data_IF_422171847172
#
_entry.id   IF_422171847172
#
_cell.length_a   1.000
_cell.length_b   1.000
_cell.length_c   1.000
_cell.angle_alpha   90.00
_cell.angle_beta   90.00
_cell.angle_gamma   90.00
#
_symmetry.space_group_name_H-M   'P 1'
#
loop_
_entity.id
_entity.type
_entity.pdbx_description
1 polymer ?
#
# COMPACT_ATOMS: atom_id res chain seq x y z
N UNK A 1 -25.39 -22.87 -20.19
CA UNK A 1 -26.40 -22.40 -19.26
C UNK A 1 -25.10 -21.33 -18.63
N UNK A 2 -25.24 -20.48 -18.39
CA UNK A 2 -24.35 -19.80 -17.25
C UNK A 2 -24.64 -20.06 -15.80
N UNK A 3 -24.07 -21.15 -15.03
CA UNK A 3 -24.46 -20.81 -13.48
C UNK A 3 -23.86 -19.86 -12.66
N UNK A 4 -25.91 -19.31 -12.75
CA UNK A 4 -26.31 -17.98 -11.92
C UNK A 4 -25.07 -18.30 -10.57
N UNK A 5 -23.86 -17.60 -10.57
CA UNK A 5 -23.22 -17.41 -9.28
C UNK A 5 -24.38 -17.07 -8.23
N UNK A 6 -24.08 -18.42 -7.21
CA UNK A 6 -24.99 -17.73 -6.06
C UNK A 6 -24.84 -16.42 -5.65
N UNK A 7 -25.96 -15.90 -5.23
CA UNK A 7 -25.52 -14.76 -4.59
C UNK A 7 -25.12 -15.63 -3.07
N UNK A 8 -23.74 -14.92 -2.91
CA UNK A 8 -23.68 -15.44 -1.31
C UNK A 8 -24.20 -14.93 0.18
N UNK A 9 -24.53 -15.57 1.13
CA UNK A 9 -25.16 -14.86 1.78
C UNK A 9 -24.42 -13.58 2.21
N UNK A 10 -24.56 -12.78 2.87
CA UNK A 10 -23.79 -11.71 4.00
C UNK A 10 -24.00 -12.38 4.98
N UNK A 11 -22.72 -12.89 5.34
CA UNK A 11 -21.88 -13.51 6.83
C UNK A 11 -22.41 -13.03 8.09
N UNK A 12 -23.33 -13.51 8.94
CA UNK A 12 -23.91 -13.03 9.98
C UNK A 12 -23.05 -13.14 11.26
N UNK A 13 -22.20 -14.31 11.30
CA UNK A 13 -21.49 -14.83 12.58
C UNK A 13 -19.91 -14.36 12.25
N UNK A 14 -18.71 -14.74 12.55
CA UNK A 14 -17.16 -15.14 12.32
C UNK A 14 -17.27 -16.16 11.96
N UNK A 15 -18.04 -17.61 12.65
CA UNK A 15 -17.57 -18.70 12.24
C UNK A 15 -18.35 -18.43 10.44
N UNK A 16 -19.14 -17.46 9.98
CA UNK A 16 -19.47 -17.46 8.78
C UNK A 16 -18.96 -16.77 7.76
N UNK A 17 -18.09 -15.62 8.37
CA UNK A 17 -17.16 -14.99 7.71
C UNK A 17 -15.68 -15.96 7.68
N UNK A 18 -14.86 -16.73 8.59
CA UNK A 18 -14.13 -17.55 8.30
C UNK A 18 -13.89 -18.20 7.12
N UNK A 19 -12.93 -17.95 6.23
CA UNK A 19 -13.09 -18.77 5.01
C UNK A 19 -13.47 -18.57 3.85
N UNK A 20 -14.55 -17.64 4.21
CA UNK A 20 -15.71 -17.15 3.09
C UNK A 20 -15.31 -16.42 2.32
N UNK A 21 -14.32 -15.46 1.93
CA UNK A 21 -13.49 -15.00 0.97
C UNK A 21 -12.49 -15.65 -0.15
N UNK A 22 -12.23 -15.08 -0.84
CA UNK A 22 -11.15 -15.83 -1.99
C UNK A 22 -10.15 -15.19 -2.13
N UNK A 23 -9.00 -15.89 -2.50
CA UNK A 23 -7.36 -15.14 -2.57
C UNK A 23 -7.74 -15.22 -4.35
N UNK A 24 -7.31 -14.11 -4.98
CA UNK A 24 -7.27 -13.18 -6.26
C UNK A 24 -6.15 -12.87 -6.86
N UNK A 25 -5.75 -12.85 -8.44
CA UNK A 25 -4.67 -11.98 -8.92
C UNK A 25 -4.71 -10.80 -8.42
N UNK A 26 -3.83 -9.78 -9.04
CA UNK A 26 -3.80 -8.59 -8.80
C UNK A 26 -5.13 -7.89 -9.30
N UNK A 27 -5.92 -7.40 -8.81
CA UNK A 27 -7.15 -6.92 -9.45
C UNK A 27 -6.73 -5.44 -10.48
N UNK A 28 -5.74 -5.06 -10.46
CA UNK A 28 -5.26 -4.28 -11.69
C UNK A 28 -3.70 -4.01 -11.39
N UNK A 29 -2.98 -3.17 -12.40
CA UNK A 29 -1.95 -4.09 -12.78
C UNK A 29 -1.11 -2.57 -13.32
N UNK A 30 -1.41 -1.09 -12.85
CA UNK A 30 -1.40 0.03 -13.42
C UNK A 30 0.42 0.28 -12.80
N UNK A 31 1.19 1.51 -13.68
CA UNK A 31 2.29 2.30 -12.77
C UNK A 31 1.57 3.19 -11.93
N UNK A 32 2.02 3.68 -11.01
CA UNK A 32 2.34 4.87 -9.96
C UNK A 32 3.08 5.99 -11.24
N UNK A 33 2.25 6.77 -11.88
CA UNK A 33 2.34 8.06 -12.60
C UNK A 33 3.71 8.27 -12.28
N UNK A 34 4.39 8.78 -13.66
CA UNK A 34 5.72 9.06 -13.66
C UNK A 34 5.84 10.33 -12.55
N UNK A 35 6.78 10.34 -11.80
CA UNK A 35 7.37 11.53 -10.81
C UNK A 35 8.66 12.15 -11.27
N UNK A 36 8.70 13.31 -11.31
CA UNK A 36 9.63 14.03 -11.83
C UNK A 36 10.84 13.73 -10.89
N UNK A 37 12.37 13.49 -11.55
CA UNK A 37 13.29 13.48 -10.61
C UNK A 37 13.76 14.78 -10.14
N UNK A 38 14.75 14.74 -8.69
CA UNK A 38 14.79 15.29 -7.79
C UNK A 38 16.26 16.23 -8.37
N UNK A 39 16.27 17.32 -8.60
CA UNK A 39 18.02 17.83 -9.00
C UNK A 39 18.45 17.73 -7.02
N UNK A 40 18.71 17.06 -6.36
CA UNK A 40 19.32 16.87 -5.01
C UNK A 40 21.26 16.51 -5.30
N UNK A 41 22.15 17.09 -4.12
CA UNK A 41 23.39 16.65 -4.10
C UNK A 41 23.50 15.22 -3.89
N UNK A 42 24.42 15.16 -4.43
CA UNK A 42 25.26 13.41 -4.14
C UNK A 42 26.03 13.88 -3.22
N UNK A 43 26.45 12.74 -2.23
CA UNK A 43 27.57 12.83 -1.62
C UNK A 43 28.27 11.63 -0.78
N UNK A 44 27.89 10.54 -1.62
CA UNK A 44 28.54 9.36 -1.24
C UNK A 44 27.67 8.05 -2.18
N UNK A 45 28.49 6.67 -1.21
CA UNK A 45 27.75 5.54 -1.94
C UNK A 45 26.65 5.24 -0.97
N UNK A 46 26.48 5.69 -0.21
CA UNK A 46 25.26 5.51 0.82
C UNK A 46 23.75 5.82 0.07
N UNK A 47 22.80 4.90 0.53
CA UNK A 47 21.30 4.77 0.46
C UNK A 47 20.51 5.19 1.00
N UNK A 48 19.52 6.00 1.18
CA UNK A 48 19.01 6.53 2.04
C UNK A 48 17.32 5.84 1.38
N UNK A 49 16.75 5.47 2.19
CA UNK A 49 15.74 5.04 2.08
C UNK A 49 14.38 5.46 3.00
N UNK A 50 13.24 5.73 2.10
CA UNK A 50 12.31 6.96 3.30
C UNK A 50 10.99 5.93 2.54
N UNK A 51 10.39 5.79 4.13
CA UNK A 51 9.03 5.08 4.25
C UNK A 51 7.99 6.39 4.91
N UNK A 52 6.75 6.52 3.74
CA UNK A 52 6.06 7.59 4.10
C UNK A 52 4.84 6.98 5.14
N UNK A 53 5.32 6.26 6.02
CA UNK A 53 4.06 5.79 6.85
C UNK A 53 4.57 5.49 8.13
N UNK A 54 3.57 5.61 9.11
CA UNK A 54 3.87 5.29 10.23
C UNK A 54 3.62 3.93 10.54
N UNK A 55 2.78 2.85 9.88
CA UNK A 55 2.86 1.41 10.02
C UNK A 55 4.34 0.30 10.00
N UNK A 56 4.30 0.21 10.78
CA UNK A 56 5.74 -0.85 11.10
C UNK A 56 5.76 -1.81 10.93
N UNK A 57 4.37 -2.23 10.24
CA UNK A 57 4.53 -3.70 9.48
C UNK A 57 4.59 -3.69 8.11
N UNK A 58 4.06 -2.28 7.62
CA UNK A 58 4.81 -1.58 6.21
C UNK A 58 6.01 -1.78 6.28
N UNK A 59 6.59 -1.24 7.18
CA UNK A 59 8.46 -0.76 7.11
C UNK A 59 9.32 -1.94 7.42
N UNK A 60 9.19 -2.76 7.99
CA UNK A 60 9.61 -4.15 7.97
C UNK A 60 9.61 -4.83 6.64
N UNK A 61 8.30 -4.94 5.82
CA UNK A 61 8.38 -5.85 5.10
C UNK A 61 8.86 -5.34 3.86
N UNK A 62 8.93 -3.57 3.94
CA UNK A 62 9.95 -3.04 2.78
C UNK A 62 11.55 -2.95 2.82
N UNK A 63 11.81 -2.99 4.20
CA UNK A 63 13.38 -2.99 4.91
C UNK A 63 14.12 -4.30 4.56
N UNK A 64 13.09 -5.33 4.50
CA UNK A 64 14.21 -6.79 4.08
C UNK A 64 14.39 -6.43 2.27
N UNK A 65 13.70 -5.84 2.04
CA UNK A 65 14.24 -6.04 0.10
C UNK A 65 15.12 -4.99 0.02
N UNK A 66 15.53 -4.40 1.15
CA UNK A 66 16.99 -3.30 1.00
C UNK A 66 18.18 -4.32 1.74
N UNK A 67 18.03 -5.31 2.18
CA UNK A 67 19.07 -6.44 2.79
C UNK A 67 19.79 -7.16 1.70
N UNK A 68 19.32 -6.96 0.07
CA UNK A 68 20.18 -7.50 -0.76
C UNK A 68 20.75 -6.26 -1.67
N UNK A 69 21.11 -5.72 -0.99
CA UNK A 69 21.86 -4.04 -1.72
C UNK A 69 23.03 -4.30 -3.03
N UNK A 70 23.36 -4.02 -3.96
CA UNK A 70 24.70 -4.01 -5.01
C UNK A 70 25.32 -3.62 -4.14
N UNK A 71 26.44 -4.27 -4.83
CA UNK A 71 28.33 -3.79 -4.22
C UNK A 71 28.52 -2.58 -4.50
N UNK A 72 28.07 -1.80 -5.54
CA UNK A 72 27.94 0.08 -5.37
C UNK A 72 27.50 1.22 -4.30
N UNK A 73 26.57 -0.23 -3.27
CA UNK A 73 25.78 0.80 -2.08
C UNK A 73 26.70 0.65 -0.97
N UNK A 74 27.28 1.30 -0.14
CA UNK A 74 28.17 0.98 1.45
C UNK A 74 27.27 0.44 2.20
N UNK A 75 26.10 1.62 2.71
CA UNK A 75 25.08 1.04 3.51
C UNK A 75 23.90 1.39 3.13
N UNK A 76 22.73 0.90 3.92
CA UNK A 76 21.22 1.66 3.45
C UNK A 76 20.74 2.39 4.98
N UNK A 77 20.25 3.64 4.96
CA UNK A 77 19.64 4.23 6.26
C UNK A 77 18.57 4.14 6.02
N UNK A 78 17.42 3.92 6.78
CA UNK A 78 15.77 4.25 6.89
C UNK A 78 14.96 5.02 7.86
N UNK A 79 14.48 5.74 6.61
CA UNK A 79 13.73 7.12 7.60
C UNK A 79 12.26 6.87 7.54
N UNK A 80 11.85 6.82 8.18
CA UNK A 80 9.70 6.76 8.31
C UNK A 80 9.86 8.10 8.65
N UNK A 81 8.99 8.62 7.39
CA UNK A 81 8.16 9.79 7.15
C UNK A 81 6.94 10.23 7.23
N UNK A 82 5.87 9.58 8.12
CA UNK A 82 4.86 10.20 8.33
C UNK A 82 3.82 10.87 7.21
N UNK A 83 3.15 10.50 6.43
CA UNK A 83 2.13 11.39 5.51
C UNK A 83 1.22 10.55 6.15
N UNK A 84 0.00 12.19 6.24
CA UNK A 84 -1.50 11.61 6.62
C UNK A 84 -1.73 11.61 5.56
N UNK A 85 -3.07 10.76 5.92
CA UNK A 85 -3.76 10.07 4.35
C UNK A 85 -4.99 11.16 4.01
N UNK A 86 -5.10 12.36 4.75
CA UNK A 86 -5.81 13.27 4.36
C UNK A 86 -7.57 13.10 4.65
N UNK A 87 -7.79 12.00 5.46
CA UNK A 87 -9.10 11.57 5.50
C UNK A 87 -9.36 10.52 4.14
N UNK A 88 -8.58 10.27 3.76
CA UNK A 88 -8.53 9.26 2.49
C UNK A 88 -8.66 8.17 3.31
N UNK A 89 -8.81 7.85 4.01
CA UNK A 89 -8.53 6.16 4.59
C UNK A 89 -8.41 5.31 4.13
N UNK A 90 -9.41 5.28 2.88
CA UNK A 90 -9.37 3.30 2.19
C UNK A 90 -9.72 4.03 0.64
N UNK A 91 -8.49 4.27 0.11
CA UNK A 91 -9.27 4.16 -1.55
C UNK A 91 -9.79 3.43 -2.31
N UNK A 92 -9.73 3.56 -3.50
CA UNK A 92 -10.30 2.74 -4.40
C UNK A 92 -10.37 2.72 -5.76
N UNK A 93 -10.09 1.74 -6.33
CA UNK A 93 -10.02 1.61 -7.86
C UNK A 93 -8.73 2.13 -7.94
N UNK A 94 -8.46 3.43 -9.25
CA UNK A 94 -7.24 4.27 -9.57
C UNK A 94 -6.59 4.71 -8.23
N UNK A 95 -7.41 5.04 -7.14
CA UNK A 95 -6.65 5.78 -6.25
C UNK A 95 -5.97 5.61 -5.38
N UNK A 96 -5.81 4.23 -5.31
CA UNK A 96 -4.74 3.40 -4.64
C UNK A 96 -3.33 4.04 -5.21
N UNK A 97 -3.73 3.95 -6.42
CA UNK A 97 -1.77 4.38 -6.81
C UNK A 97 -1.99 6.08 -6.79
N UNK A 98 -2.90 6.89 -6.93
CA UNK A 98 -2.73 8.47 -6.81
C UNK A 98 -2.55 8.95 -5.33
N UNK A 99 -2.64 8.12 -4.24
CA UNK A 99 -2.50 8.46 -3.01
C UNK A 99 -1.12 7.73 -2.69
N UNK A 100 -0.77 6.64 -3.33
CA UNK A 100 1.17 6.26 -3.14
C UNK A 100 1.50 6.90 -3.78
N UNK A 101 1.56 7.45 -4.84
CA UNK A 101 2.69 8.75 -5.62
C UNK A 101 2.03 10.24 -4.81
N UNK A 102 0.76 10.66 -4.02
CA UNK A 102 1.11 11.52 -3.08
C UNK A 102 2.04 11.40 -2.24
N UNK A 103 1.53 9.94 -1.17
CA UNK A 103 2.55 9.84 -0.27
C UNK A 103 4.05 9.85 -0.92
N UNK A 104 4.45 9.54 -1.73
CA UNK A 104 6.05 9.57 -2.05
C UNK A 104 6.45 10.94 -2.66
N UNK A 105 5.85 11.73 -3.28
CA UNK A 105 5.84 13.23 -3.35
C UNK A 105 5.76 14.46 -2.07
N UNK A 106 5.05 13.87 -0.88
CA UNK A 106 4.95 14.31 -0.15
C UNK A 106 5.98 14.41 0.99
N UNK A 107 6.49 12.86 1.13
CA UNK A 107 7.98 12.38 1.92
C UNK A 107 9.19 13.62 1.23
N UNK A 108 9.16 13.49 -0.54
CA UNK A 108 10.35 13.81 -0.53
C UNK A 108 10.27 15.70 -0.38
N UNK A 109 9.05 16.65 -0.42
CA UNK A 109 9.00 17.46 0.02
C UNK A 109 9.26 17.52 1.86
N UNK A 110 8.53 16.97 2.63
CA UNK A 110 8.89 16.57 3.67
C UNK A 110 10.25 16.94 4.41
N UNK A 111 11.23 15.63 3.37
CA UNK A 111 12.63 15.44 3.82
C UNK A 111 13.10 16.69 3.45
N UNK A 112 13.10 17.53 2.36
CA UNK A 112 13.76 18.48 1.80
C UNK A 112 13.74 19.64 2.16
N UNK A 113 12.54 19.88 3.40
CA UNK A 113 12.44 21.03 4.20
C UNK A 113 13.20 20.76 5.68
N UNK A 114 12.77 19.25 6.22
CA UNK A 114 13.39 19.10 7.45
C UNK A 114 15.00 18.93 7.86
N UNK A 115 15.35 18.20 6.40
CA UNK A 115 16.65 17.67 7.02
C UNK A 115 17.66 17.99 5.89
N UNK A 116 17.73 19.05 6.00
CA UNK A 116 18.87 19.77 5.17
C UNK A 116 20.64 19.04 4.76
N UNK A 117 21.14 18.71 5.79
CA UNK A 117 22.23 18.37 6.39
C UNK A 117 22.45 16.66 5.98
N UNK A 118 21.71 15.70 5.90
CA UNK A 118 21.66 14.59 6.26
C UNK A 118 22.08 13.88 5.15
N UNK A 119 21.63 14.38 3.69
CA UNK A 119 22.24 13.93 2.65
C UNK A 119 23.99 13.99 2.96
N UNK A 120 24.64 14.69 3.28
CA UNK A 120 26.02 15.10 3.50
C UNK A 120 26.21 14.24 4.52
N UNK A 121 25.69 14.34 5.57
CA UNK A 121 26.10 13.75 7.40
C UNK A 121 26.68 12.56 7.15
N UNK A 122 25.24 11.48 6.37
CA UNK A 122 25.59 10.71 5.70
C UNK A 122 25.82 9.66 4.35
N UNK A 123 26.66 10.57 4.26
CA UNK A 123 27.25 10.19 2.43
C UNK A 123 26.46 9.81 1.50
N UNK A 124 24.82 9.94 1.77
CA UNK A 124 24.11 9.76 0.35
C UNK A 124 24.69 9.79 -0.85
N UNK A 125 24.33 9.05 -1.41
CA UNK A 125 24.65 8.84 -3.54
C UNK A 125 23.47 8.32 -3.77
N UNK A 126 22.21 7.54 -2.94
CA UNK A 126 20.64 7.41 -3.78
C UNK A 126 19.92 7.51 -2.79
N UNK A 127 18.51 7.51 -2.92
CA UNK A 127 17.69 7.88 -2.37
C UNK A 127 16.51 6.93 -3.41
N UNK A 128 16.11 6.22 -2.20
CA UNK A 128 14.60 5.74 -2.29
C UNK A 128 13.49 5.97 -1.56
N UNK A 129 12.13 6.24 -2.54
CA UNK A 129 10.71 6.54 -1.51
C UNK A 129 9.96 5.10 -1.95
N UNK A 130 10.28 4.40 -0.48
CA UNK A 130 9.37 3.23 -0.83
C UNK A 130 7.63 3.29 -0.08
N UNK A 131 6.58 3.25 -0.87
CA UNK A 131 5.73 3.24 -0.10
C UNK A 131 4.42 2.20 -0.29
N UNK A 132 3.88 1.49 0.11
CA UNK A 132 2.73 0.61 0.06
C UNK A 132 1.53 1.19 0.22
N UNK A 133 0.50 1.35 -0.37
CA UNK A 133 -0.91 2.06 -0.66
C UNK A 133 -1.85 0.69 -0.24
N UNK A 134 -2.98 0.80 0.25
CA UNK A 134 -3.74 -0.26 0.47
C UNK A 134 -4.94 -0.01 -0.46
N UNK A 135 -5.58 -0.58 -1.24
CA UNK A 135 -7.43 0.05 -1.65
C UNK A 135 -7.89 -0.71 -2.06
N UNK A 136 -9.38 -0.77 -2.52
CA UNK A 136 -9.92 -1.49 -2.67
C UNK A 136 -10.31 -1.75 -4.35
N UNK A 137 -10.09 -2.48 -4.87
CA UNK A 137 -10.65 -2.45 -6.54
C UNK A 137 -12.28 -2.78 -6.50
N UNK A 138 -13.21 -1.82 -6.59
CA UNK A 138 -14.63 -2.40 -6.96
C UNK A 138 -15.34 -2.39 -8.62
N UNK A 139 -14.20 -1.51 -9.61
CA UNK A 139 -14.69 -1.51 -10.73
C UNK A 139 -14.17 -2.55 -11.66
N UNK A 140 -15.26 -3.26 -12.50
CA UNK A 140 -14.83 -4.68 -13.65
C UNK A 140 -14.71 -5.48 -12.68
N UNK A 141 -15.08 -6.18 -11.45
CA UNK A 141 -14.82 -7.04 -10.48
C UNK A 141 -16.29 -7.70 -9.96
N UNK A 142 -16.07 -8.77 -10.17
CA UNK A 142 -17.49 -9.63 -9.56
C UNK A 142 -17.90 -9.20 -8.03
N UNK A 143 -16.43 -9.04 -7.24
CA UNK A 143 -16.85 -8.73 -5.69
C UNK A 143 -15.37 -8.29 -5.92
N UNK A 144 -15.50 -6.79 -4.70
CA UNK A 144 -14.76 -5.95 -4.34
C UNK A 144 -13.36 -6.37 -3.95
N UNK A 145 -12.09 -5.94 -4.14
CA UNK A 145 -11.38 -6.68 -3.57
C UNK A 145 -10.41 -5.69 -3.53
N UNK A 146 -9.94 -6.09 -1.82
CA UNK A 146 -8.50 -5.16 -1.11
C UNK A 146 -7.26 -6.06 -1.88
N UNK A 147 -6.33 -5.36 -2.19
CA UNK A 147 -5.13 -4.72 -2.74
C UNK A 147 -4.00 -3.97 -1.76
N UNK A 148 -2.90 -3.99 -2.44
CA UNK A 148 -1.89 -3.27 -2.36
C UNK A 148 -0.84 -2.97 -3.03
N UNK A 149 -0.89 -1.57 -4.21
CA UNK A 149 -0.02 -1.34 -5.22
C UNK A 149 1.72 -0.85 -3.61
N UNK A 150 2.32 -1.72 -4.35
CA UNK A 150 3.93 -0.68 -3.77
C UNK A 150 4.56 0.21 -4.70
N UNK A 151 5.13 0.98 -4.38
CA UNK A 151 5.93 2.20 -5.64
C UNK A 151 7.25 2.19 -4.54
N UNK A 152 8.50 1.89 -5.44
CA UNK A 152 9.71 2.72 -4.81
C UNK A 152 10.43 3.47 -5.94
N UNK A 153 10.09 4.57 -5.55
CA UNK A 153 10.65 5.58 -6.29
C UNK A 153 12.24 5.82 -5.97
N UNK A 154 13.80 5.84 -7.19
CA UNK A 154 14.78 6.45 -7.27
C UNK A 154 14.54 8.05 -7.46
N UNK A 155 15.06 8.80 -6.10
CA UNK A 155 14.42 10.73 -6.44
C UNK A 155 15.75 10.58 -7.15
N UNK A 156 16.56 10.40 -7.41
CA UNK A 156 17.63 11.05 -8.58
C UNK A 156 17.88 10.52 -9.76
N UNK A 157 17.21 9.51 -10.02
CA UNK A 157 17.07 9.12 -11.53
C UNK A 157 15.99 9.07 -12.21
N UNK A 158 14.54 9.26 -11.61
CA UNK A 158 13.24 9.42 -11.50
C UNK A 158 12.76 8.18 -12.21
N UNK A 159 13.43 6.85 -11.30
CA UNK A 159 12.68 5.22 -12.23
C UNK A 159 11.77 5.12 -10.94
N UNK A 160 10.85 4.56 -10.94
CA UNK A 160 9.49 3.89 -10.54
C UNK A 160 9.66 1.98 -10.48
N UNK A 161 9.71 1.51 -9.52
CA UNK A 161 9.16 0.29 -9.63
C UNK A 161 7.99 0.31 -9.28
N UNK A 162 7.00 0.04 -9.58
CA UNK A 162 5.65 -0.61 -9.33
C UNK A 162 4.81 -1.97 -9.37
N UNK A 163 4.59 -2.25 -8.76
CA UNK A 163 3.65 -3.66 -8.67
C UNK A 163 2.34 -3.77 -7.26
N UNK A 164 1.80 -4.77 -8.03
CA UNK A 164 0.58 -4.53 -7.15
C UNK A 164 0.08 -6.26 -6.66
N UNK A 165 -0.05 -6.05 -5.21
CA UNK A 165 -0.21 -7.15 -4.59
C UNK A 165 -1.45 -8.01 -4.78
N UNK A 166 -1.72 -9.57 -5.48
CA UNK A 166 -2.80 -10.25 -4.89
C UNK A 166 -3.30 -9.84 -3.61
N UNK A 167 -5.14 -9.79 -3.89
CA UNK A 167 -6.39 -9.41 -3.69
C UNK A 167 -6.56 -10.80 -2.84
N UNK A 168 -7.72 -10.30 -1.79
CA UNK A 168 -9.20 -10.76 -1.45
C UNK A 168 -10.05 -10.02 -1.44
N UNK A 169 -11.02 -10.92 -2.10
CA UNK A 169 -12.67 -10.62 -2.07
C UNK A 169 -12.88 -9.92 -0.31
N UNK A 170 -14.38 -9.14 -0.95
CA UNK A 170 -15.11 -9.18 0.05
C UNK A 170 -16.58 -8.53 0.03
N UNK A 171 -16.86 -9.22 0.46
CA UNK A 171 -18.63 -9.34 0.05
C UNK A 171 -18.86 -7.81 0.33
N UNK A 172 -19.60 -7.57 -0.99
CA UNK A 172 -20.33 -5.99 -1.24
C UNK A 172 -20.69 -5.26 -0.18
N UNK A 173 -21.65 -6.13 1.22
CA UNK A 173 -22.02 -5.38 2.25
C UNK A 173 -20.78 -4.24 2.72
N UNK A 174 -19.48 -4.10 2.45
CA UNK A 174 -18.94 -3.67 3.04
C UNK A 174 -18.93 -2.16 2.73
N UNK A 175 -19.05 -2.33 1.08
CA UNK A 175 -19.31 -0.88 0.98
C UNK A 175 -20.29 -0.32 0.92
N UNK A 176 -21.85 -0.05 1.20
CA UNK A 176 -22.78 0.43 1.83
C UNK A 176 -22.85 0.17 3.21
N UNK A 177 -21.93 -0.72 3.60
CA UNK A 177 -22.12 -0.32 5.31
C UNK A 177 -21.03 1.42 5.57
N UNK A 178 -19.43 0.95 4.61
CA UNK A 178 -18.75 2.32 4.39
C UNK A 178 -19.11 3.44 3.81
N UNK A 179 -20.20 3.54 3.03
CA UNK A 179 -20.91 4.69 2.22
C UNK A 179 -22.03 5.30 3.85
N UNK A 180 -22.35 4.17 4.45
CA UNK A 180 -23.56 4.57 5.64
C UNK A 180 -22.91 4.93 6.67
N UNK A 181 -21.12 4.65 6.86
CA UNK A 181 -20.44 4.96 8.51
C UNK A 181 -19.95 6.17 8.61
N UNK A 182 -19.00 6.22 7.18
CA UNK A 182 -18.32 7.89 6.84
C UNK A 182 -17.95 7.90 5.77
N UNK A 183 -18.96 7.59 4.56
CA UNK A 183 -19.22 8.18 3.15
C UNK A 183 -18.18 8.67 2.54
N UNK A 184 -18.11 9.34 1.52
CA UNK A 184 -16.89 9.74 1.00
C UNK A 184 -16.51 10.61 1.15
N UNK A 185 -14.35 10.52 1.18
CA UNK A 185 -14.11 11.65 1.01
C UNK A 185 -13.52 12.58 0.16
N UNK A 186 -14.13 14.19 0.57
CA UNK A 186 -13.61 14.90 -0.20
C UNK A 186 -14.95 15.01 -1.70
N UNK A 187 -16.12 14.03 -1.12
CA UNK A 187 -17.01 13.65 -1.95
C UNK A 187 -16.47 12.68 -3.39
N UNK A 188 -15.61 12.53 -3.17
CA UNK A 188 -14.62 11.47 -4.34
C UNK A 188 -15.30 10.38 -4.05
N UNK A 189 -16.10 9.53 -4.50
CA UNK A 189 -16.63 8.19 -4.86
C UNK A 189 -15.82 7.03 -4.78
N UNK A 190 -14.29 7.01 -5.09
CA UNK A 190 -13.14 6.31 -4.85
C UNK A 190 -12.32 6.62 -3.68
N UNK A 191 -12.85 7.38 -2.64
CA UNK A 191 -11.89 7.76 -1.46
C UNK A 191 -12.97 7.32 -0.44
N UNK A 192 -13.18 6.04 0.42
CA UNK A 192 -13.73 6.17 1.45
C UNK A 192 -12.94 6.51 2.80
N UNK A 193 -13.91 7.10 3.90
CA UNK A 193 -13.47 7.40 5.04
C UNK A 193 -13.38 6.69 6.22
N UNK A 194 -14.15 5.47 6.01
CA UNK A 194 -13.75 3.92 6.95
C UNK A 194 -12.95 2.94 6.15
N UNK A 195 -12.31 2.29 7.04
CA UNK A 195 -11.59 1.07 6.46
C UNK A 195 -12.12 -0.02 6.37
N UNK A 196 -12.04 -1.07 5.50
CA UNK A 196 -12.78 -2.23 5.01
C UNK A 196 -12.29 -2.87 6.93
N UNK A 197 -10.70 -3.17 7.32
CA UNK A 197 -10.83 -3.54 8.55
C UNK A 197 -11.61 -3.29 9.26
N UNK A 198 -12.05 -2.03 9.76
CA UNK A 198 -12.72 -1.39 10.75
C UNK A 198 -14.27 -1.83 10.73
N UNK A 199 -14.99 -1.84 9.37
CA UNK A 199 -16.44 -2.34 9.12
C UNK A 199 -16.36 -3.85 9.56
N UNK A 200 -15.50 -4.43 8.92
CA UNK A 200 -15.37 -6.16 9.40
C UNK A 200 -15.15 -6.08 10.92
N UNK A 201 -14.29 -5.23 11.68
CA UNK A 201 -14.03 -6.16 13.13
C UNK A 201 -15.54 -5.23 13.95
N UNK A 202 -16.28 -4.28 13.49
CA UNK A 202 -17.33 -3.80 13.49
C UNK A 202 -18.58 -4.92 13.77
N UNK A 203 -18.67 -5.80 12.28
CA UNK A 203 -19.33 -6.24 12.50
C UNK A 203 -19.31 -7.67 13.14
N UNK A 204 -17.90 -8.31 13.05
CA UNK A 204 -17.63 -9.66 13.57
C UNK A 204 -16.71 -9.66 14.96
N UNK A 205 -17.19 -9.20 16.07
CA UNK A 205 -16.55 -9.24 17.24
C UNK A 205 -14.98 -9.96 17.38
N UNK A 206 -14.14 -9.68 17.82
CA UNK A 206 -12.58 -10.60 17.81
C UNK A 206 -12.16 -10.65 16.14
N UNK A 207 -11.96 -10.40 15.09
CA UNK A 207 -11.42 -9.67 14.10
C UNK A 207 -10.70 -8.95 14.29
N UNK A 208 -9.14 -9.11 14.13
CA UNK A 208 -8.22 -7.69 13.98
C UNK A 208 -8.16 -6.74 12.87
N UNK A 209 -8.47 -5.90 13.19
CA UNK A 209 -8.94 -4.63 12.02
C UNK A 209 -7.73 -4.74 10.91
N UNK A 210 -6.71 -4.58 11.20
CA UNK A 210 -5.42 -4.46 10.63
C UNK A 210 -5.17 -5.62 9.58
N UNK A 211 -5.70 -6.91 9.72
CA UNK A 211 -5.55 -8.30 9.50
C UNK A 211 -6.34 -9.19 9.43
N UNK A 212 -8.14 -8.80 9.18
CA UNK A 212 -8.71 -9.08 8.78
C UNK A 212 -8.64 -10.54 7.78
N UNK A 213 -8.10 -10.78 6.68
CA UNK A 213 -7.83 -11.46 6.17
C UNK A 213 -7.58 -13.05 6.72
N UNK A 214 -6.78 -12.56 7.94
CA UNK A 214 -6.08 -13.98 8.12
C UNK A 214 -7.46 -14.86 8.92
N UNK A 215 -8.59 -14.23 9.35
CA UNK A 215 -9.94 -14.92 9.40
C UNK A 215 -10.27 -14.89 7.54
N UNK A 216 -10.57 -14.26 7.21
CA UNK A 216 -11.50 -14.23 5.61
C UNK A 216 -10.71 -15.36 5.04
N UNK A 217 -9.57 -15.61 5.12
CA UNK A 217 -8.86 -16.19 4.13
C UNK A 217 -7.84 -17.56 4.39
N UNK A 218 -7.14 -17.21 5.90
CA UNK A 218 -6.28 -17.77 6.51
C UNK A 218 -5.00 -17.29 5.79
N UNK A 219 -4.95 -16.53 5.71
CA UNK A 219 -3.39 -15.78 5.20
C UNK A 219 -3.32 -14.55 5.22
N UNK A 220 -2.39 -13.79 6.65
CA UNK A 220 -2.40 -12.28 7.06
C UNK A 220 -1.91 -11.74 5.73
N UNK A 221 -2.21 -10.48 5.72
CA UNK A 221 -1.68 -9.25 4.90
C UNK A 221 0.06 -9.56 4.79
N UNK A 222 0.55 -8.91 5.83
CA UNK A 222 2.00 -9.27 5.87
C UNK A 222 2.38 -10.32 4.37
N UNK A 223 1.89 -11.40 4.52
CA UNK A 223 2.25 -12.52 3.32
C UNK A 223 1.93 -12.17 1.96
N UNK A 224 1.02 -11.33 1.59
CA UNK A 224 0.59 -10.50 0.36
C UNK A 224 1.46 -9.21 0.65
N UNK A 225 1.72 -8.74 0.85
CA UNK A 225 3.26 -7.49 1.22
C UNK A 225 4.16 -8.02 1.18
N UNK A 226 5.03 -9.19 1.30
CA UNK A 226 5.77 -10.04 1.41
C UNK A 226 6.13 -10.49 -0.06
N UNK A 227 4.99 -11.11 -0.45
CA UNK A 227 5.30 -11.53 -2.11
C UNK A 227 5.46 -10.92 -3.24
N UNK A 228 4.81 -9.77 -2.93
CA UNK A 228 4.75 -8.94 -4.16
C UNK A 228 6.10 -7.75 -4.30
N UNK A 229 6.76 -7.62 -2.75
CA UNK A 229 7.71 -6.49 -2.96
C UNK A 229 8.75 -7.99 -2.99
N UNK A 230 8.99 -9.26 -2.30
CA UNK A 230 9.98 -10.37 -3.50
C UNK A 230 10.14 -9.76 -4.73
N UNK A 231 9.50 -10.04 -5.34
CA UNK A 231 9.10 -10.05 -6.67
C UNK A 231 9.91 -8.59 -7.38
N UNK A 232 9.63 -7.60 -6.90
CA UNK A 232 10.33 -6.46 -7.55
C UNK A 232 11.21 -5.98 -7.34
N UNK A 233 11.90 -5.12 -8.77
CA UNK A 233 13.25 -4.72 -8.42
C UNK A 233 13.63 -3.43 -7.66
N UNK A 234 14.11 -3.57 -7.09
CA UNK A 234 14.37 -1.92 -6.69
C UNK A 234 14.99 -0.82 -7.59
N UNK A 235 14.55 0.17 -7.72
CA UNK A 235 15.49 0.81 -8.74
C UNK A 235 16.75 1.54 -8.77
N UNK A 236 17.76 0.93 -8.16
CA UNK A 236 18.89 1.48 -7.47
C UNK A 236 19.83 2.46 -8.65
N UNK A 237 19.76 2.25 -9.82
CA UNK A 237 20.18 3.39 -10.88
C UNK A 237 19.12 3.10 -11.92
#
# INVERSE_FOLDING_TARGET
MPEELSQSTIPKTLEEFRGSEKIVGPPRNEKIRDIQRQEWPTSGKNCLVIFPTENKDKVEVLETKFKDKPNNIDDCFFLQIPVADEGRSQPCNGQGYVCARHRITKAIDIFRDNYPAYLEDKHIGTIIVAAIENFFERDNVPRPVDAAVVGMFNVLTGKMATATSRGVTLHPWFLEEAERSGGFADNNKDCLRTTAGEIVANKFPGVRKADWHKDAVNKPRREFLEEVIEEMEVPWA
#
